data_IF_112458265903
#
_entry.id   IF_112458265903
#
_cell.length_a   1.000
_cell.length_b   1.000
_cell.length_c   1.000
_cell.angle_alpha   90.00
_cell.angle_beta   90.00
_cell.angle_gamma   90.00
#
_symmetry.space_group_name_H-M   'P 1'
#
loop_
_entity.id
_entity.type
_entity.pdbx_description
1 polymer ?
#
# COMPACT_ATOMS: atom_id res chain seq x y z
N UNK A 1 -51.08 42.90 9.23
CA UNK A 1 -51.03 41.46 9.64
C UNK A 1 -49.45 41.46 8.89
N UNK A 2 -48.30 41.57 9.77
CA UNK A 2 -46.94 40.71 9.57
C UNK A 2 -46.41 40.17 9.47
N UNK A 3 -46.20 39.26 8.38
CA UNK A 3 -45.43 37.61 8.68
C UNK A 3 -43.80 37.82 8.61
N UNK A 4 -43.91 37.42 10.03
CA UNK A 4 -42.05 37.11 10.57
C UNK A 4 -41.54 36.05 9.33
N UNK A 5 -40.90 35.90 8.63
CA UNK A 5 -40.06 34.59 7.95
C UNK A 5 -39.17 34.42 9.02
N UNK A 6 -38.81 33.07 9.69
CA UNK A 6 -37.95 32.94 10.37
C UNK A 6 -37.03 31.83 9.62
N UNK A 7 -35.61 32.49 9.26
CA UNK A 7 -34.61 31.49 8.52
C UNK A 7 -34.59 30.63 9.33
N UNK A 8 -34.14 29.62 8.66
CA UNK A 8 -33.49 28.18 9.81
C UNK A 8 -32.52 28.04 9.03
N UNK A 9 -31.18 28.35 9.98
CA UNK A 9 -29.55 28.13 9.34
C UNK A 9 -29.26 27.06 10.01
N UNK A 10 -29.48 26.25 8.88
CA UNK A 10 -28.76 24.83 8.83
C UNK A 10 -27.21 24.45 9.33
N UNK A 11 -26.40 24.34 10.30
CA UNK A 11 -25.32 23.96 10.31
C UNK A 11 -25.44 22.83 10.22
N UNK A 12 -24.15 22.42 8.96
CA UNK A 12 -23.66 21.25 8.46
C UNK A 12 -22.71 20.94 9.06
N UNK A 13 -22.60 20.11 10.47
CA UNK A 13 -21.70 19.94 10.65
C UNK A 13 -20.65 18.53 10.17
N UNK A 14 -19.78 18.74 9.25
CA UNK A 14 -18.83 18.22 8.96
C UNK A 14 -18.14 17.30 9.73
N UNK A 15 -18.52 15.74 9.85
CA UNK A 15 -18.03 14.76 10.85
C UNK A 15 -16.96 14.33 10.46
N UNK A 16 -15.40 14.64 11.18
CA UNK A 16 -14.33 14.02 10.51
C UNK A 16 -14.11 12.77 10.44
N UNK A 17 -13.63 12.30 8.82
CA UNK A 17 -13.62 11.53 8.42
C UNK A 17 -12.06 10.22 9.22
N UNK A 18 -13.14 9.54 10.08
CA UNK A 18 -11.98 8.96 10.80
C UNK A 18 -11.35 8.00 9.98
N UNK A 19 -10.14 8.19 9.86
CA UNK A 19 -9.12 6.82 9.50
C UNK A 19 -9.05 5.32 9.67
N UNK A 20 -9.64 4.70 9.02
CA UNK A 20 -10.38 3.65 9.53
C UNK A 20 -9.12 2.35 9.10
N UNK A 21 -8.91 1.76 10.27
CA UNK A 21 -7.51 1.12 10.43
C UNK A 21 -7.82 -0.62 10.23
N UNK A 22 -7.85 -1.05 8.98
CA UNK A 22 -7.80 -2.14 8.52
C UNK A 22 -6.95 -3.31 8.76
N UNK A 23 -7.46 -4.37 9.74
CA UNK A 23 -6.37 -5.30 9.93
C UNK A 23 -6.29 -6.52 8.71
N UNK A 24 -5.34 -6.75 8.05
CA UNK A 24 -4.63 -7.48 7.11
C UNK A 24 -4.14 -8.40 7.53
N UNK A 25 -4.30 -9.99 7.12
CA UNK A 25 -3.93 -11.34 7.45
C UNK A 25 -2.77 -11.51 6.35
N UNK A 26 -1.24 -11.52 6.97
CA UNK A 26 -0.34 -12.19 5.64
C UNK A 26 -0.38 -14.13 5.99
N UNK A 27 -0.55 -14.54 4.69
CA UNK A 27 -0.22 -16.09 5.16
C UNK A 27 0.80 -16.01 4.07
N UNK A 28 1.66 -16.84 4.85
CA UNK A 28 2.92 -17.57 4.45
C UNK A 28 3.40 -18.44 4.12
N UNK A 29 3.54 -18.88 3.04
CA UNK A 29 3.28 -20.47 2.25
C UNK A 29 4.49 -21.13 3.12
N UNK A 30 3.96 -22.51 3.35
CA UNK A 30 4.40 -23.53 3.98
C UNK A 30 5.01 -22.82 6.03
N UNK A 31 4.06 -22.18 6.48
CA UNK A 31 4.61 -21.52 7.92
C UNK A 31 2.67 -21.76 8.23
N UNK A 32 2.39 -22.12 9.47
CA UNK A 32 1.25 -22.53 10.28
C UNK A 32 0.71 -21.01 10.80
N UNK A 33 1.18 -20.65 11.25
CA UNK A 33 0.96 -18.97 11.83
C UNK A 33 0.87 -17.70 10.87
N UNK A 34 -0.41 -17.34 10.66
CA UNK A 34 -0.80 -16.15 9.73
C UNK A 34 -0.46 -15.07 10.49
N UNK A 35 0.22 -13.75 9.96
CA UNK A 35 0.49 -12.58 10.60
C UNK A 35 -0.43 -11.54 10.78
N UNK A 36 -0.87 -11.07 11.39
CA UNK A 36 -1.63 -9.93 11.53
C UNK A 36 -1.50 -8.85 11.56
N UNK A 37 -1.22 -7.39 10.44
CA UNK A 37 -0.91 -6.54 10.58
C UNK A 37 -2.19 -5.66 10.41
N UNK A 38 -1.78 -4.12 11.02
CA UNK A 38 -2.30 -3.23 10.94
C UNK A 38 -2.12 -2.32 9.74
N UNK A 39 -3.04 -1.99 8.96
CA UNK A 39 -2.41 -1.23 7.63
C UNK A 39 -3.07 0.00 7.42
N UNK A 40 -2.73 1.27 6.86
CA UNK A 40 -3.21 2.49 6.47
C UNK A 40 -2.70 3.09 5.18
N UNK A 41 -3.59 2.84 4.17
CA UNK A 41 -2.75 3.63 3.08
C UNK A 41 -3.15 5.00 3.02
N UNK A 42 -2.57 5.77 2.95
CA UNK A 42 -2.91 7.10 3.08
C UNK A 42 -3.00 7.20 1.02
N UNK A 43 -4.32 7.57 0.68
CA UNK A 43 -4.76 8.17 -0.55
C UNK A 43 -3.74 9.58 -0.74
N UNK A 44 -3.21 9.14 -2.59
CA UNK A 44 -2.43 10.43 -2.49
C UNK A 44 -3.11 10.84 -4.29
N UNK A 45 -3.27 12.18 -4.32
CA UNK A 45 -3.96 12.88 -5.86
C UNK A 45 -2.92 12.60 -7.28
N UNK A 46 -3.46 12.37 -7.89
CA UNK A 46 -2.92 11.82 -9.07
C UNK A 46 -3.54 12.44 -10.38
N UNK A 47 -2.99 13.71 -10.83
CA UNK A 47 -3.75 14.66 -11.85
C UNK A 47 -3.76 13.87 -13.36
N UNK A 48 -4.10 13.11 -13.29
CA UNK A 48 -4.73 12.10 -14.56
C UNK A 48 -5.92 11.11 -14.70
N UNK A 49 -6.62 10.79 -15.64
CA UNK A 49 -7.85 9.84 -15.59
C UNK A 49 -7.35 8.85 -14.50
N UNK A 50 -8.60 8.07 -14.49
CA UNK A 50 -8.13 6.71 -13.83
C UNK A 50 -7.44 5.78 -14.31
N UNK A 51 -8.43 5.67 -15.84
CA UNK A 51 -7.87 4.76 -16.75
C UNK A 51 -5.91 4.95 -17.06
N UNK A 52 -5.30 6.44 -17.57
CA UNK A 52 -4.18 6.56 -17.54
C UNK A 52 -3.38 5.97 -16.00
N UNK A 53 -4.40 6.61 -15.47
CA UNK A 53 -3.52 5.82 -13.46
C UNK A 53 -3.34 4.57 -13.55
N UNK A 54 -4.54 4.07 -14.05
CA UNK A 54 -4.31 2.22 -14.06
C UNK A 54 -3.24 1.68 -14.65
N UNK A 55 -2.96 2.31 -15.84
CA UNK A 55 -1.93 1.68 -16.57
C UNK A 55 -0.08 1.99 -15.97
N UNK A 56 -0.51 3.20 -15.25
CA UNK A 56 0.54 3.82 -14.70
C UNK A 56 1.11 2.52 -13.43
N UNK A 57 0.14 2.35 -12.79
CA UNK A 57 0.24 1.61 -11.27
C UNK A 57 0.81 0.04 -11.94
N UNK A 58 0.16 -0.73 -13.21
CA UNK A 58 0.77 -1.61 -13.60
C UNK A 58 2.66 -1.45 -14.17
N UNK A 59 2.72 -0.36 -14.96
CA UNK A 59 3.68 -0.16 -15.42
C UNK A 59 4.86 0.28 -13.99
N UNK A 60 4.26 0.47 -12.91
CA UNK A 60 5.16 0.61 -11.79
C UNK A 60 5.89 -0.71 -11.17
N UNK A 61 4.59 -1.47 -10.93
CA UNK A 61 4.33 -2.40 -10.57
C UNK A 61 5.57 -3.50 -11.25
N UNK A 62 5.57 -3.48 -12.35
CA UNK A 62 6.80 -3.74 -13.14
C UNK A 62 8.43 -3.48 -13.18
N UNK A 63 8.57 -1.72 -13.14
CA UNK A 63 9.58 -1.01 -12.42
C UNK A 63 10.45 -1.77 -10.96
N UNK A 64 9.35 -2.20 -10.45
CA UNK A 64 9.67 -2.46 -8.85
C UNK A 64 10.02 -3.74 -8.69
N UNK A 65 9.56 -4.60 -10.05
CA UNK A 65 9.46 -6.28 -9.96
C UNK A 65 8.73 -6.97 -8.96
N UNK A 66 7.48 -6.33 -9.07
CA UNK A 66 6.65 -6.45 -8.24
C UNK A 66 5.49 -7.30 -8.93
N UNK A 67 4.85 -8.63 -8.69
CA UNK A 67 4.09 -9.56 -9.65
C UNK A 67 2.52 -8.67 -9.91
N UNK A 68 2.03 -8.51 -10.78
CA UNK A 68 0.78 -7.78 -10.81
C UNK A 68 -0.22 -9.42 -10.91
N UNK A 69 -0.81 -9.96 -10.21
CA UNK A 69 -1.62 -11.39 -9.94
C UNK A 69 -2.90 -10.69 -10.39
N UNK A 70 -3.19 -9.87 -9.47
CA UNK A 70 -4.86 -9.29 -9.80
C UNK A 70 -4.84 -8.19 -10.35
N UNK A 71 -5.57 -7.96 -11.86
CA UNK A 71 -5.67 -6.73 -12.58
C UNK A 71 -6.60 -6.82 -12.64
N UNK A 72 -7.84 -5.73 -11.87
CA UNK A 72 -9.01 -5.63 -12.21
C UNK A 72 -9.25 -4.08 -12.27
N UNK A 73 -9.51 -3.96 -13.76
CA UNK A 73 -9.53 -2.11 -13.95
C UNK A 73 -11.01 -1.53 -13.66
N UNK A 74 -11.99 -2.93 -13.67
CA UNK A 74 -13.30 -1.68 -13.33
C UNK A 74 -13.18 -1.55 -11.42
N UNK A 75 -12.67 -2.11 -11.06
CA UNK A 75 -12.39 -2.06 -9.74
C UNK A 75 -11.36 -1.09 -9.40
N UNK A 76 -10.57 -0.76 -10.38
CA UNK A 76 -9.21 -0.04 -10.08
C UNK A 76 -8.13 -0.41 -9.53
N UNK A 77 -8.17 -2.17 -9.39
CA UNK A 77 -7.69 -2.65 -8.66
C UNK A 77 -6.40 -3.63 -9.09
N UNK A 78 -4.70 -3.22 -8.65
CA UNK A 78 -4.01 -4.20 -9.31
C UNK A 78 -2.85 -4.95 -7.77
N UNK A 79 -2.83 -5.82 -7.22
CA UNK A 79 -2.49 -6.84 -6.34
C UNK A 79 -1.58 -7.65 -6.86
N UNK A 80 -0.59 -7.81 -6.00
CA UNK A 80 0.54 -9.03 -6.29
C UNK A 80 -0.15 -10.26 -4.94
N UNK A 81 -0.53 -11.47 -5.42
CA UNK A 81 -0.07 -12.78 -4.28
C UNK A 81 0.77 -12.49 -3.58
N UNK A 82 0.78 -13.26 -2.26
CA UNK A 82 2.85 -13.15 -1.68
C UNK A 82 3.11 -13.54 -2.11
N UNK A 83 4.52 -12.66 -2.50
CA UNK A 83 5.63 -12.72 -3.06
C UNK A 83 6.81 -12.78 -1.83
N UNK A 84 8.20 -13.16 -2.19
CA UNK A 84 9.16 -12.98 -1.41
C UNK A 84 10.12 -12.10 -1.68
N UNK A 85 11.38 -11.51 -1.05
CA UNK A 85 12.71 -10.82 -1.55
C UNK A 85 13.37 -11.00 -0.20
N UNK A 86 14.45 -11.05 -0.33
CA UNK A 86 16.19 -10.84 0.32
C UNK A 86 16.58 -9.68 -0.25
N UNK A 87 17.05 -9.15 0.95
CA UNK A 87 17.79 -7.74 0.82
C UNK A 87 17.19 -6.50 0.28
N UNK A 88 17.05 -7.13 -1.24
CA UNK A 88 16.11 -5.42 -2.03
C UNK A 88 14.58 -6.08 -2.57
N UNK A 89 14.23 -4.26 -2.91
CA UNK A 89 13.03 -4.38 -3.45
C UNK A 89 13.22 -3.34 -4.49
N UNK A 90 13.17 -3.23 -5.84
CA UNK A 90 13.24 -2.40 -6.94
C UNK A 90 14.10 -1.75 -6.77
N UNK A 91 15.58 -2.42 -6.02
CA UNK A 91 16.78 -1.66 -6.01
C UNK A 91 17.28 -0.96 -4.96
N UNK A 92 16.45 -1.08 -3.83
CA UNK A 92 16.57 -0.48 -2.62
C UNK A 92 16.21 -1.87 -1.58
N UNK A 93 17.38 -1.01 -0.28
CA UNK A 93 17.37 -2.34 0.61
C UNK A 93 15.72 -1.82 1.25
N UNK A 94 15.22 -4.00 1.64
CA UNK A 94 13.83 -3.39 2.35
C UNK A 94 13.16 -3.02 3.02
N UNK A 95 14.61 -2.69 4.61
CA UNK A 95 14.47 -1.86 5.64
C UNK A 95 14.07 -0.78 5.22
N UNK A 96 14.41 0.45 3.78
CA UNK A 96 13.98 1.26 4.00
C UNK A 96 12.51 1.45 3.95
N UNK A 97 11.58 0.17 3.60
CA UNK A 97 10.32 0.42 3.59
C UNK A 97 9.11 0.10 4.46
N UNK A 98 10.45 -1.25 4.90
CA UNK A 98 9.82 -2.29 6.16
C UNK A 98 10.85 -2.19 7.89
N UNK A 99 9.96 -1.57 8.65
CA UNK A 99 10.89 -2.04 10.12
C UNK A 99 9.95 -3.50 10.34
N UNK A 100 11.16 -4.70 10.54
CA UNK A 100 10.48 -5.87 11.20
C UNK A 100 11.73 -6.53 12.12
N UNK A 101 12.36 -5.11 13.05
CA UNK A 101 12.92 -5.48 13.79
C UNK A 101 14.39 -5.24 13.22
N UNK A 102 15.39 -5.21 14.63
CA UNK A 102 16.77 -5.12 14.33
C UNK A 102 17.54 -6.99 15.17
N UNK A 103 18.71 -6.85 14.64
CA UNK A 103 19.53 -7.71 14.89
C UNK A 103 21.10 -7.60 15.18
N UNK A 104 22.19 -8.50 15.73
CA UNK A 104 23.58 -7.82 15.77
C UNK A 104 23.85 -7.76 14.45
N UNK A 105 23.76 -8.24 13.80
CA UNK A 105 23.58 -7.97 11.92
C UNK A 105 22.79 -6.79 11.66
N UNK A 106 22.39 -6.32 12.04
CA UNK A 106 21.95 -4.89 11.60
C UNK A 106 19.66 -5.87 11.07
N UNK A 107 19.08 -4.96 10.21
CA UNK A 107 17.55 -5.29 10.02
C UNK A 107 17.51 -6.01 9.57
N UNK A 108 16.19 -6.88 10.27
CA UNK A 108 15.57 -7.95 9.82
C UNK A 108 15.51 -8.19 8.48
N UNK A 109 14.89 -6.74 8.34
CA UNK A 109 14.23 -7.01 6.52
C UNK A 109 15.29 -7.12 5.38
N UNK A 110 16.34 -6.73 5.68
CA UNK A 110 17.98 -6.97 4.97
C UNK A 110 18.14 -8.04 4.65
N UNK A 111 18.28 -8.78 6.24
CA UNK A 111 18.92 -10.10 6.79
C UNK A 111 17.98 -11.82 6.25
N UNK A 112 17.12 -11.35 6.60
CA UNK A 112 15.64 -12.38 6.71
C UNK A 112 14.79 -12.94 5.15
N UNK A 113 14.23 -13.33 5.18
CA UNK A 113 13.73 -13.56 3.88
C UNK A 113 11.90 -12.93 4.39
N UNK A 114 11.94 -11.86 3.52
CA UNK A 114 10.62 -10.85 3.50
C UNK A 114 9.37 -11.37 2.70
N UNK A 115 8.17 -11.82 3.28
CA UNK A 115 7.21 -11.92 2.23
C UNK A 115 6.08 -11.00 2.58
N UNK A 116 5.64 -10.19 1.35
CA UNK A 116 5.24 -9.41 0.65
C UNK A 116 3.85 -9.02 0.07
N UNK A 117 2.92 -8.42 0.49
CA UNK A 117 1.79 -7.99 -0.70
C UNK A 117 2.03 -6.87 -0.96
N UNK A 118 1.40 -6.38 -1.70
CA UNK A 118 1.32 -4.96 -2.26
C UNK A 118 -0.12 -4.85 -2.98
N UNK A 119 -0.68 -4.04 -2.34
CA UNK A 119 -2.00 -3.71 -3.49
C UNK A 119 -2.28 -2.53 -3.55
N UNK A 120 -2.80 -1.98 -4.60
CA UNK A 120 -2.85 -0.72 -4.82
C UNK A 120 -4.31 0.04 -5.82
N UNK A 121 -5.00 0.57 -5.22
CA UNK A 121 -6.70 0.60 -5.72
C UNK A 121 -6.38 1.69 -6.66
N UNK A 122 -7.30 2.70 -7.50
CA UNK A 122 -7.35 3.66 -8.41
C UNK A 122 -8.35 3.91 -7.90
N UNK A 123 -8.98 5.97 -7.69
CA UNK A 123 -10.61 5.55 -7.36
C UNK A 123 -10.75 7.29 -8.70
N UNK A 124 -11.67 7.23 -9.38
CA UNK A 124 -11.74 8.43 -9.32
C UNK A 124 -11.82 10.37 -8.56
N UNK A 125 -11.17 10.90 -9.09
CA UNK A 125 -11.09 12.05 -7.89
C UNK A 125 -11.49 12.95 -9.16
N UNK A 126 -12.92 13.85 -8.88
CA UNK A 126 -12.87 14.91 -9.75
C UNK A 126 -13.32 14.40 -11.14
N UNK A 127 -13.51 15.51 -11.94
CA UNK A 127 -14.00 14.99 -13.09
C UNK A 127 -12.45 14.61 -14.08
N UNK A 128 -11.54 14.86 -14.40
CA UNK A 128 -10.40 13.85 -14.76
C UNK A 128 -9.16 13.80 -13.81
N UNK A 129 -9.38 14.22 -12.69
CA UNK A 129 -8.40 12.90 -11.68
C UNK A 129 -8.34 11.44 -11.24
N UNK A 130 -7.45 11.33 -10.52
CA UNK A 130 -7.64 10.26 -9.40
C UNK A 130 -6.81 9.86 -8.84
N UNK A 131 -7.29 8.72 -7.13
CA UNK A 131 -6.38 8.74 -5.94
C UNK A 131 -5.54 7.80 -6.54
N UNK A 132 -4.69 7.64 -5.96
CA UNK A 132 -4.30 5.76 -5.69
C UNK A 132 -3.98 5.74 -3.77
N UNK A 133 -4.31 4.83 -3.44
CA UNK A 133 -3.95 4.20 -2.04
C UNK A 133 -3.26 2.48 -2.20
N UNK A 134 -2.46 2.85 -1.22
CA UNK A 134 -1.07 1.55 -1.72
C UNK A 134 -1.31 1.07 -0.42
N UNK A 135 -1.05 0.08 0.48
CA UNK A 135 -1.02 -0.98 1.19
C UNK A 135 -0.06 -1.81 0.60
N UNK A 136 1.09 -1.93 1.59
CA UNK A 136 1.80 -2.94 1.54
C UNK A 136 2.35 -3.48 3.11
N UNK A 137 2.14 -4.81 2.61
CA UNK A 137 1.82 -5.74 4.17
C UNK A 137 2.93 -6.37 3.98
N UNK A 138 4.01 -7.03 4.76
CA UNK A 138 5.41 -7.98 4.79
C UNK A 138 4.85 -8.58 6.36
N UNK A 139 6.03 -10.01 6.43
CA UNK A 139 6.16 -10.82 7.30
C UNK A 139 7.78 -11.21 7.20
N UNK A 140 8.58 -10.93 8.13
CA UNK A 140 9.74 -11.74 7.79
C UNK A 140 9.93 -13.16 8.64
N UNK A 141 11.13 -13.84 8.10
CA UNK A 141 11.30 -15.36 8.44
C UNK A 141 12.86 -15.48 8.65
N UNK A 142 13.52 -15.91 9.62
CA UNK A 142 14.61 -16.09 9.51
C UNK A 142 14.95 -17.68 8.46
N UNK A 143 15.89 -16.98 7.79
CA UNK A 143 16.88 -18.39 6.76
C UNK A 143 17.45 -19.58 7.52
N UNK A 144 17.29 -19.25 8.75
CA UNK A 144 18.83 -20.22 9.38
C UNK A 144 17.94 -21.40 9.74
N UNK A 145 18.47 -22.67 10.26
CA UNK A 145 17.53 -24.32 10.33
C UNK A 145 17.24 -24.01 11.81
N UNK A 146 15.76 -24.03 12.09
CA UNK A 146 15.21 -24.02 13.26
C UNK A 146 13.91 -22.75 13.60
N UNK A 147 13.65 -22.53 12.31
CA UNK A 147 13.46 -21.39 12.00
C UNK A 147 12.39 -20.63 13.45
N UNK A 148 12.59 -19.71 13.31
CA UNK A 148 11.82 -18.51 14.16
C UNK A 148 10.39 -18.18 13.52
N UNK A 149 9.21 -18.17 14.25
CA UNK A 149 8.16 -18.11 14.37
C UNK A 149 8.41 -16.19 13.21
N UNK A 150 7.30 -16.41 12.03
CA UNK A 150 7.31 -15.07 11.36
C UNK A 150 6.62 -13.92 12.39
N UNK A 151 7.80 -12.66 11.59
CA UNK A 151 7.31 -11.55 12.57
C UNK A 151 6.70 -10.36 11.48
N UNK A 152 5.87 -9.48 12.18
CA UNK A 152 5.10 -8.69 11.49
C UNK A 152 6.58 -7.61 11.08
N UNK A 153 6.01 -7.12 9.86
CA UNK A 153 6.74 -6.18 9.46
C UNK A 153 5.85 -5.10 9.46
N UNK A 154 6.34 -3.40 9.80
CA UNK A 154 5.64 -2.47 10.22
C UNK A 154 5.66 -1.93 8.49
N UNK A 155 5.21 -1.53 7.92
CA UNK A 155 5.88 0.12 6.79
C UNK A 155 5.98 1.25 7.32
N UNK A 156 7.56 1.64 6.73
CA UNK A 156 7.72 3.38 6.65
C UNK A 156 7.21 4.22 6.40
N UNK A 157 5.89 4.09 5.37
CA UNK A 157 5.17 4.66 4.73
C UNK A 157 6.15 5.24 3.14
N UNK A 158 7.30 4.78 3.29
CA UNK A 158 8.08 5.32 2.19
C UNK A 158 7.90 4.15 0.70
N UNK A 159 7.03 3.41 1.10
CA UNK A 159 6.98 2.45 -0.11
C UNK A 159 5.44 2.87 -1.10
N UNK A 160 4.82 3.64 -0.24
CA UNK A 160 4.01 3.87 -0.74
C UNK A 160 3.98 5.67 -1.24
N UNK A 161 5.53 6.69 -0.83
CA UNK A 161 5.49 7.61 -1.12
C UNK A 161 6.05 7.02 -2.85
N UNK A 162 6.79 6.28 -2.89
CA UNK A 162 7.55 5.73 -4.18
C UNK A 162 6.73 5.62 -4.69
N UNK A 163 5.54 4.76 -4.82
CA UNK A 163 4.94 4.23 -5.87
C UNK A 163 3.83 5.35 -6.10
N UNK A 164 3.66 5.88 -5.38
CA UNK A 164 3.33 7.81 -5.53
C UNK A 164 3.80 8.04 -6.85
N UNK A 165 5.44 8.02 -6.45
CA UNK A 165 6.02 9.16 -7.72
C UNK A 165 6.26 7.97 -8.49
N UNK A 166 6.18 6.89 -8.92
CA UNK A 166 6.67 6.09 -9.94
C UNK A 166 4.99 6.40 -10.84
N UNK A 167 3.93 6.33 -10.10
CA UNK A 167 2.92 6.38 -10.94
C UNK A 167 2.67 7.70 -11.39
N UNK A 168 2.90 8.79 -10.88
CA UNK A 168 2.83 10.27 -11.89
C UNK A 168 4.10 10.04 -12.65
N UNK A 169 5.35 9.63 -12.79
CA UNK A 169 6.10 9.96 -13.70
C UNK A 169 5.72 8.97 -14.79
N UNK A 170 5.22 7.48 -14.72
CA UNK A 170 4.38 7.35 -15.44
C UNK A 170 2.84 7.19 -16.42
N UNK A 171 2.45 7.77 -15.45
CA UNK A 171 1.08 8.35 -16.23
C UNK A 171 1.49 9.63 -16.96
N UNK A 172 2.98 10.64 -16.44
CA UNK A 172 3.41 11.59 -17.33
C UNK A 172 3.75 10.85 -18.43
N UNK A 173 3.81 9.50 -18.94
CA UNK A 173 5.09 9.24 -20.34
C UNK A 173 6.33 9.32 -20.10
N UNK A 174 6.71 9.23 -18.87
CA UNK A 174 8.52 9.71 -18.80
C UNK A 174 9.22 8.42 -17.61
#
# INVERSE_FOLDING_TARGET
MKISTLALLANLVAAPVAAQRTRAIVVIPGQITTVVTDTMGTPYDVPFSPARTYAAVLSAFAELKIPADVQDSTEGRVESNVFYRRGDLGGKQISTYLSCGEGMTGPYADNYRVYMIAITKVAPKGEIGSTIRTIFLAAAVAVAEGARQPMACESTGRFEIRMHKLVLRKAAGL
#
